data_IF_640166888284
#
_entry.id   IF_640166888284
#
_cell.length_a   1.000
_cell.length_b   1.000
_cell.length_c   1.000
_cell.angle_alpha   90.00
_cell.angle_beta   90.00
_cell.angle_gamma   90.00
#
_symmetry.space_group_name_H-M   'P 1'
#
loop_
_entity.id
_entity.type
_entity.pdbx_description
1 polymer ?
#
# COMPACT_ATOMS: atom_id res chain seq x y z
N UNK A 1 27.48 2.09 -6.66
CA UNK A 1 26.30 1.77 -5.62
C UNK A 1 25.08 2.36 -6.28
N UNK A 2 24.49 2.05 -7.26
CA UNK A 2 23.35 2.78 -7.20
C UNK A 2 22.42 1.98 -8.09
N UNK A 3 21.55 1.36 -7.64
CA UNK A 3 20.32 0.97 -8.84
C UNK A 3 19.59 2.11 -8.79
N UNK A 4 19.26 2.22 -10.26
CA UNK A 4 18.28 2.80 -10.80
C UNK A 4 16.86 3.01 -10.34
N UNK A 5 16.50 3.33 -9.18
CA UNK A 5 14.85 3.44 -8.52
C UNK A 5 14.55 4.22 -9.82
N UNK A 6 14.49 4.00 -10.90
CA UNK A 6 13.28 4.08 -12.05
C UNK A 6 11.95 3.94 -10.74
N UNK A 7 11.41 5.23 -10.39
CA UNK A 7 10.35 5.98 -9.26
C UNK A 7 9.05 5.14 -9.39
N UNK A 8 8.90 3.96 -8.56
CA UNK A 8 7.48 4.02 -8.02
C UNK A 8 6.84 5.47 -7.35
N UNK A 9 6.22 6.11 -8.20
CA UNK A 9 5.79 7.20 -7.73
C UNK A 9 4.41 7.52 -6.77
N UNK A 10 5.06 6.42 -5.34
CA UNK A 10 4.29 6.07 -4.58
C UNK A 10 4.57 7.15 -3.42
N UNK A 11 3.29 8.17 -3.51
CA UNK A 11 3.74 9.33 -2.67
C UNK A 11 2.54 9.42 -1.58
N UNK A 12 2.05 10.29 -0.61
CA UNK A 12 0.95 10.53 0.59
C UNK A 12 -0.53 10.23 -0.69
N UNK A 13 -0.61 10.93 -1.88
CA UNK A 13 -1.61 10.98 -1.84
C UNK A 13 -1.66 9.95 -3.16
N UNK A 14 -0.46 8.72 -3.33
CA UNK A 14 -1.18 7.64 -4.13
C UNK A 14 -2.64 6.41 -4.01
N UNK A 15 -3.38 6.23 -4.33
CA UNK A 15 -4.55 5.44 -4.17
C UNK A 15 -3.81 3.97 -3.65
N UNK A 16 -3.96 3.34 -2.78
CA UNK A 16 -3.79 1.50 -2.41
C UNK A 16 -4.27 0.82 -2.98
N UNK A 17 -5.58 1.11 -3.58
CA UNK A 17 -6.16 0.75 -4.81
C UNK A 17 -5.39 0.51 -5.84
N UNK A 18 -4.51 1.30 -6.30
CA UNK A 18 -3.95 1.15 -7.70
C UNK A 18 -2.68 0.33 -7.10
N UNK A 19 -2.17 0.73 -6.25
CA UNK A 19 -1.04 -0.43 -5.74
C UNK A 19 -0.98 -1.38 -5.84
N UNK A 20 -2.78 -1.72 -5.13
CA UNK A 20 -2.58 -3.03 -5.12
C UNK A 20 -3.72 -3.98 -6.40
N UNK A 21 -4.15 -2.86 -7.01
CA UNK A 21 -4.18 -3.40 -8.37
C UNK A 21 -3.04 -3.57 -9.73
N UNK A 22 -2.20 -2.89 -9.61
CA UNK A 22 -0.37 -3.50 -10.22
C UNK A 22 0.05 -4.39 -8.99
N UNK A 23 0.34 -4.44 -8.18
CA UNK A 23 1.12 -5.45 -7.09
C UNK A 23 -0.21 -6.17 -6.33
N UNK A 24 -1.23 -7.31 -6.86
CA UNK A 24 -2.23 -8.13 -6.19
C UNK A 24 -1.34 -8.42 -4.76
N UNK A 25 -0.19 -9.36 -4.68
CA UNK A 25 0.42 -9.84 -3.00
C UNK A 25 0.07 -8.20 -2.15
N UNK A 26 0.54 -7.55 -2.43
CA UNK A 26 0.28 -5.82 -1.38
C UNK A 26 -1.18 -5.71 -0.77
N UNK A 27 -1.87 -6.46 -1.36
CA UNK A 27 -3.26 -7.01 -0.25
C UNK A 27 -2.86 -7.71 0.75
N UNK A 28 -2.02 -8.73 0.84
CA UNK A 28 -1.40 -9.68 1.49
C UNK A 28 -0.88 -9.07 2.70
N UNK A 29 -0.09 -8.08 2.64
CA UNK A 29 0.89 -7.41 3.07
C UNK A 29 0.09 -6.67 3.91
N UNK A 30 -0.31 -5.98 3.68
CA UNK A 30 -1.33 -4.96 4.13
C UNK A 30 -2.05 -5.81 5.39
N UNK A 31 -2.84 -6.72 4.89
CA UNK A 31 -3.25 -7.88 5.92
C UNK A 31 -2.27 -8.06 7.20
N UNK A 32 -1.29 -8.52 6.73
CA UNK A 32 0.37 -8.85 7.68
C UNK A 32 0.70 -7.58 8.55
N UNK A 33 0.34 -6.48 7.57
CA UNK A 33 0.82 -5.49 8.83
C UNK A 33 0.25 -4.90 9.88
N UNK A 34 -1.34 -4.79 9.91
CA UNK A 34 -2.05 -4.62 10.80
C UNK A 34 -3.82 -5.48 10.32
N UNK A 35 -4.18 -6.09 11.48
CA UNK A 35 -5.61 -6.47 10.81
C UNK A 35 -6.59 -5.84 10.63
N UNK A 36 -6.65 -4.75 10.98
CA UNK A 36 -7.24 -2.84 10.90
C UNK A 36 -7.18 -3.05 9.04
N UNK A 37 -6.54 -3.90 8.77
CA UNK A 37 -6.60 -3.53 6.97
C UNK A 37 -6.92 -5.31 6.74
N UNK A 38 -7.68 -6.28 7.26
CA UNK A 38 -8.61 -7.02 7.42
C UNK A 38 -10.10 -6.75 6.44
N UNK A 39 -10.11 -5.53 6.66
CA UNK A 39 -11.39 -4.97 6.17
C UNK A 39 -11.69 -4.96 5.01
N UNK A 40 -10.50 -4.59 3.76
CA UNK A 40 -9.49 -4.47 2.89
C UNK A 40 -9.85 -6.12 1.81
N UNK A 41 -9.84 -7.25 2.90
CA UNK A 41 -10.46 -8.56 2.17
C UNK A 41 -11.97 -8.45 1.41
N UNK A 42 -12.87 -7.44 2.45
CA UNK A 42 -14.27 -7.53 1.54
C UNK A 42 -13.82 -7.14 -0.26
N UNK A 43 -14.25 -7.13 -1.00
CA UNK A 43 -14.67 -7.11 -2.39
C UNK A 43 -15.67 -5.31 -2.31
N UNK A 44 -16.27 -5.34 -1.74
CA UNK A 44 -17.12 -4.02 -1.76
C UNK A 44 -15.92 -3.17 -1.11
N UNK A 45 -15.86 -3.06 0.49
CA UNK A 45 -15.47 -2.28 0.98
C UNK A 45 -13.90 -2.04 0.42
N UNK A 46 -13.37 -2.74 -0.60
CA UNK A 46 -12.00 -2.58 -1.10
C UNK A 46 -12.62 -1.82 -2.24
N UNK A 47 -13.49 -2.18 -3.36
CA UNK A 47 -14.08 -1.35 -4.19
C UNK A 47 -14.27 0.72 -3.81
N UNK A 48 -15.10 0.73 -3.13
CA UNK A 48 -15.02 1.86 -2.33
C UNK A 48 -13.53 2.68 -1.82
N UNK A 49 -13.58 1.91 -0.93
CA UNK A 49 -11.96 2.39 -0.52
C UNK A 49 -11.27 2.29 -1.79
N UNK A 50 -11.06 1.54 -2.58
CA UNK A 50 -9.64 1.55 -3.54
C UNK A 50 -9.60 3.02 -4.61
N UNK A 51 -10.89 3.32 -4.43
CA UNK A 51 -11.09 4.98 -5.25
C UNK A 51 -10.69 5.73 -4.58
N UNK A 52 -10.40 5.87 -3.27
CA UNK A 52 -10.58 7.07 -2.27
C UNK A 52 -9.36 7.05 -1.21
N UNK A 53 -8.97 6.20 -1.13
CA UNK A 53 -7.77 5.56 0.15
C UNK A 53 -6.72 5.85 -0.55
N UNK A 54 -5.89 7.02 -0.16
CA UNK A 54 -4.46 7.70 -0.46
C UNK A 54 -4.12 6.65 0.64
N UNK A 55 -2.69 6.57 0.27
CA UNK A 55 -1.41 6.01 1.51
C UNK A 55 -1.81 7.19 2.93
N UNK A 56 -1.98 8.47 2.73
CA UNK A 56 -2.04 9.46 3.92
C UNK A 56 -3.16 8.97 4.99
N UNK A 57 -4.28 8.60 4.27
CA UNK A 57 -5.94 8.37 4.81
C UNK A 57 -5.73 6.85 5.61
N UNK A 58 -4.65 5.63 4.97
CA UNK A 58 -4.54 4.21 5.22
C UNK A 58 -3.63 4.38 6.71
N UNK A 59 -2.43 5.36 6.44
CA UNK A 59 -1.48 5.81 7.74
C UNK A 59 -2.30 6.30 8.69
N UNK A 60 -3.38 7.16 8.65
CA UNK A 60 -3.89 7.87 9.99
C UNK A 60 -5.01 6.53 10.21
N UNK A 61 -5.36 5.98 9.54
CA UNK A 61 -6.59 4.81 10.45
C UNK A 61 -5.62 4.03 10.42
N UNK A 62 -4.70 3.44 10.18
CA UNK A 62 -3.95 2.49 10.64
C UNK A 62 -3.40 3.00 11.71
N UNK A 63 -2.81 4.10 12.27
CA UNK A 63 -1.64 4.73 13.14
C UNK A 63 -0.53 4.16 12.71
N UNK A 64 -0.08 4.37 11.58
CA UNK A 64 0.94 4.16 10.70
C UNK A 64 1.72 5.41 10.18
N UNK A 65 3.23 5.72 10.45
CA UNK A 65 3.56 7.10 9.81
C UNK A 65 3.31 7.22 8.40
N UNK A 66 3.05 8.39 7.90
CA UNK A 66 2.90 7.95 6.36
C UNK A 66 4.24 7.53 5.50
N UNK A 67 5.53 8.07 6.12
CA UNK A 67 6.21 8.15 5.30
C UNK A 67 6.94 6.25 5.71
N UNK A 68 6.48 6.18 6.79
CA UNK A 68 7.04 4.40 7.19
C UNK A 68 6.50 3.54 6.33
N UNK A 69 4.94 4.07 6.09
CA UNK A 69 3.77 2.98 5.46
C UNK A 69 4.24 2.95 3.70
N UNK A 70 4.96 4.48 3.62
CA UNK A 70 5.49 4.03 1.76
C UNK A 70 6.56 3.07 1.68
N UNK A 71 7.40 3.31 2.92
CA UNK A 71 8.85 2.31 2.65
C UNK A 71 8.88 1.26 2.96
N UNK A 72 7.49 0.62 3.81
CA UNK A 72 7.01 -0.47 3.69
C UNK A 72 6.72 -0.83 2.62
N UNK A 73 5.78 -0.36 1.56
CA UNK A 73 4.89 -0.67 1.05
C UNK A 73 6.44 -0.94 -0.31
N UNK A 74 7.00 0.01 -0.43
CA UNK A 74 7.89 0.21 -1.46
C UNK A 74 9.47 -1.10 -1.28
N UNK A 75 9.54 -1.50 -0.23
CA UNK A 75 10.56 -1.99 0.04
C UNK A 75 9.98 -3.66 -0.32
N UNK A 76 8.43 -3.55 0.60
CA UNK A 76 8.14 -5.02 0.07
C UNK A 76 7.87 -5.46 -1.26
N UNK A 77 7.52 -4.87 -2.06
CA UNK A 77 7.03 -5.03 -3.80
C UNK A 77 8.76 -5.14 -4.54
N UNK A 78 10.14 -4.51 -3.92
CA UNK A 78 11.16 -4.60 -4.02
C UNK A 78 11.73 -6.39 -3.85
N UNK A 79 11.40 -6.68 -2.61
CA UNK A 79 11.61 -8.14 -2.24
C UNK A 79 10.87 -9.01 -3.22
N UNK A 80 9.33 -8.90 -3.22
CA UNK A 80 9.03 -9.87 -4.45
C UNK A 80 9.12 -9.66 -5.81
N UNK A 81 9.93 -8.58 -6.24
CA UNK A 81 9.99 -8.23 -7.48
C UNK A 81 11.41 -9.19 -8.19
N UNK A 82 11.94 -9.42 -6.75
CA UNK A 82 12.96 -10.18 -7.34
C UNK A 82 13.08 -11.56 -7.01
#
# INVERSE_FOLDING_TARGET
MSYDIKEFDINEGTLIGDIAKRYPFIREFLIELSPKFAKLKNPIVFKAMSSKATIALVSEKSGFEVEDLINKIKNHIKEKSL
#
